data_IF_720363624440
#
_entry.id   IF_720363624440
#
_cell.length_a   1.000
_cell.length_b   1.000
_cell.length_c   1.000
_cell.angle_alpha   90.00
_cell.angle_beta   90.00
_cell.angle_gamma   90.00
#
_symmetry.space_group_name_H-M   'P 1'
#
loop_
_entity.id
_entity.type
_entity.pdbx_description
1 polymer ?
#
# COMPACT_ATOMS: atom_id res chain seq x y z
N UNK A 1 -11.45 9.10 3.84
CA UNK A 1 -10.08 8.51 4.19
C UNK A 1 -9.39 9.61 5.35
N UNK A 2 -10.11 11.37 5.76
CA UNK A 2 -9.20 12.20 6.13
C UNK A 2 -8.87 11.97 8.02
N UNK A 3 -9.21 11.14 8.63
CA UNK A 3 -9.18 10.83 9.92
C UNK A 3 -8.78 9.65 10.35
N UNK A 4 -8.44 8.48 9.31
CA UNK A 4 -8.50 7.01 9.36
C UNK A 4 -6.87 6.83 9.38
N UNK A 5 -6.36 6.29 10.28
CA UNK A 5 -5.08 6.03 10.64
C UNK A 5 -4.94 4.45 9.63
N UNK A 6 -4.10 4.19 8.46
CA UNK A 6 -3.94 4.09 7.33
C UNK A 6 -2.66 2.78 7.78
N UNK A 7 -1.79 3.49 9.04
CA UNK A 7 -0.02 2.67 9.21
C UNK A 7 -0.39 1.71 10.00
N UNK A 8 -1.40 1.53 10.48
CA UNK A 8 -1.78 0.37 11.53
C UNK A 8 -3.16 -0.74 11.21
N UNK A 9 -2.32 -1.58 11.50
CA UNK A 9 -3.67 -2.85 10.76
C UNK A 9 -4.72 -2.71 12.21
N UNK A 10 -6.14 -2.79 12.22
CA UNK A 10 -6.74 -3.25 12.95
C UNK A 10 -8.34 -4.14 12.23
N UNK A 11 -8.64 -4.76 13.37
CA UNK A 11 -9.88 -5.98 13.05
C UNK A 11 -10.64 -5.45 11.51
N UNK A 12 -10.46 -6.76 10.95
CA UNK A 12 -11.60 -6.35 9.81
C UNK A 12 -10.55 -6.22 8.66
N UNK A 13 -9.26 -5.74 8.71
CA UNK A 13 -7.86 -5.18 8.10
C UNK A 13 -7.55 -6.87 7.25
N UNK A 14 -7.53 -7.01 5.97
CA UNK A 14 -6.21 -7.74 5.70
C UNK A 14 -4.81 -7.32 6.74
N UNK A 15 -3.93 -8.37 6.83
CA UNK A 15 -2.51 -7.66 7.69
C UNK A 15 -1.40 -8.61 7.15
N UNK A 16 -0.38 -8.36 7.98
CA UNK A 16 1.10 -8.80 7.61
C UNK A 16 1.74 -8.67 8.78
N UNK A 17 3.08 -9.53 8.97
CA UNK A 17 3.83 -8.72 9.76
C UNK A 17 5.17 -8.26 9.33
N UNK A 18 5.88 -7.32 9.77
CA UNK A 18 6.95 -6.79 8.93
C UNK A 18 8.06 -7.92 10.17
N UNK A 19 8.95 -8.73 8.74
CA UNK A 19 10.04 -9.15 9.84
C UNK A 19 11.06 -8.05 10.62
N UNK A 20 12.02 -9.21 11.03
CA UNK A 20 12.99 -8.05 12.09
C UNK A 20 13.86 -7.01 11.56
N UNK A 21 14.57 -7.44 10.05
CA UNK A 21 15.24 -6.94 9.01
C UNK A 21 14.73 -5.68 8.78
N UNK A 22 13.01 -4.94 9.18
CA UNK A 22 12.38 -3.64 9.12
C UNK A 22 11.52 -4.18 7.48
N UNK A 23 12.53 -4.68 6.47
CA UNK A 23 11.84 -4.63 4.96
C UNK A 23 11.11 -5.83 4.39
N UNK A 24 11.15 -6.33 4.63
CA UNK A 24 10.49 -8.36 4.20
C UNK A 24 8.95 -8.53 5.11
N UNK A 25 8.36 -8.50 4.18
CA UNK A 25 6.96 -9.19 4.77
C UNK A 25 6.56 -10.02 4.83
N UNK A 26 6.22 -11.11 5.71
CA UNK A 26 5.37 -11.88 6.15
C UNK A 26 4.33 -12.08 5.17
N UNK A 27 3.67 -13.79 5.66
CA UNK A 27 2.62 -14.01 4.73
C UNK A 27 0.73 -13.29 4.80
N UNK A 28 0.60 -12.72 4.06
CA UNK A 28 -1.03 -12.52 4.15
C UNK A 28 -1.78 -13.27 5.37
N UNK A 29 -2.34 -12.52 6.42
CA UNK A 29 -3.49 -12.41 7.27
C UNK A 29 -5.21 -12.23 7.31
N UNK A 30 -5.80 -13.20 6.83
CA UNK A 30 -7.04 -12.18 6.31
C UNK A 30 -7.96 -11.73 7.17
N UNK A 31 -8.97 -10.82 6.38
CA UNK A 31 -9.40 -9.96 7.65
C UNK A 31 -9.89 -10.53 8.82
N UNK A 32 -10.80 -11.79 9.15
CA UNK A 32 -11.21 -12.40 9.51
C UNK A 32 -10.23 -12.36 10.81
N UNK A 33 -8.85 -12.83 10.95
CA UNK A 33 -7.66 -12.66 12.14
C UNK A 33 -7.86 -11.44 12.29
N UNK A 34 -7.71 -11.38 13.94
CA UNK A 34 -7.10 -10.42 14.81
C UNK A 34 -5.57 -10.20 14.68
N UNK A 35 -5.62 -8.47 14.22
CA UNK A 35 -4.60 -8.32 14.45
C UNK A 35 -3.35 -8.28 15.81
N UNK A 36 -2.15 -8.78 15.36
CA UNK A 36 -1.16 -8.69 16.26
C UNK A 36 -0.56 -6.90 16.97
N UNK A 37 0.25 -6.70 17.86
CA UNK A 37 1.00 -5.40 17.90
C UNK A 37 2.01 -5.36 17.03
N UNK A 38 1.89 -4.34 16.20
CA UNK A 38 2.45 -4.03 15.12
C UNK A 38 2.47 -4.55 13.72
N UNK A 39 1.02 -5.22 13.35
CA UNK A 39 0.78 -5.18 11.95
C UNK A 39 0.69 -4.10 11.16
N UNK A 40 0.96 -4.78 10.34
CA UNK A 40 0.89 -3.91 9.09
C UNK A 40 -0.43 -4.22 8.30
N UNK A 41 -1.19 -3.07 8.08
CA UNK A 41 -2.47 -3.11 6.79
C UNK A 41 -1.87 -3.21 5.16
N UNK A 42 -2.85 -4.17 4.55
CA UNK A 42 -2.60 -5.09 3.74
C UNK A 42 -3.96 -4.17 2.70
N UNK A 43 -3.75 -3.82 1.72
CA UNK A 43 -4.57 -3.14 0.65
C UNK A 43 -4.63 -4.56 -0.08
N UNK A 44 -5.69 -4.94 -0.86
CA UNK A 44 -6.18 -5.56 -1.87
C UNK A 44 -5.56 -4.90 -3.25
N UNK A 45 -4.68 -5.13 -4.27
CA UNK A 45 -4.66 -4.84 -5.60
C UNK A 45 -5.69 -5.36 -6.44
N UNK A 46 -6.28 -4.80 -6.95
CA UNK A 46 -7.75 -5.05 -7.99
C UNK A 46 -7.69 -5.82 -8.91
N UNK A 47 -8.18 -7.56 -8.86
CA UNK A 47 -8.22 -8.31 -10.25
C UNK A 47 -9.02 -9.19 -9.65
N UNK A 48 -8.84 -10.35 -10.74
CA UNK A 48 -10.30 -11.05 -10.91
C UNK A 48 -10.36 -11.79 -9.48
N UNK A 49 -9.34 -12.07 -8.42
CA UNK A 49 -9.79 -12.81 -7.44
C UNK A 49 -9.66 -11.72 -6.52
N UNK A 50 -9.47 -10.68 -6.07
CA UNK A 50 -10.67 -9.87 -5.33
C UNK A 50 -11.98 -10.59 -4.56
N UNK A 51 -12.00 -10.03 -2.85
CA UNK A 51 -13.00 -10.80 -2.34
C UNK A 51 -13.53 -9.36 -1.56
N UNK A 52 -14.55 -8.88 -1.38
CA UNK A 52 -15.16 -7.78 -0.42
C UNK A 52 -15.48 -8.71 0.46
N UNK A 53 -14.26 -8.01 2.12
CA UNK A 53 -14.17 -8.73 3.30
C UNK A 53 -15.13 -7.79 4.23
N UNK A 54 -15.79 -6.61 3.55
CA UNK A 54 -16.37 -5.67 4.42
C UNK A 54 -15.45 -4.60 5.09
N UNK A 55 -13.50 -4.96 4.81
CA UNK A 55 -12.76 -3.89 5.83
C UNK A 55 -12.94 -2.87 5.13
N UNK A 56 -12.34 -1.60 6.06
CA UNK A 56 -12.19 -0.12 5.76
C UNK A 56 -11.98 0.35 4.00
N UNK A 57 -10.81 -0.29 4.00
CA UNK A 57 -10.07 -0.66 2.52
C UNK A 57 -10.84 -1.12 1.92
N UNK A 58 -11.75 -2.02 1.43
CA UNK A 58 -12.62 -2.68 0.55
C UNK A 58 -13.52 -1.55 0.42
N UNK A 59 -14.11 -1.21 1.36
CA UNK A 59 -14.86 -0.02 0.70
C UNK A 59 -14.81 1.09 0.13
N UNK A 60 -13.16 1.34 0.63
CA UNK A 60 -13.13 2.79 -0.89
C UNK A 60 -12.74 1.94 -2.27
N UNK A 61 -12.15 0.72 -2.26
CA UNK A 61 -11.90 0.33 -3.50
C UNK A 61 -13.25 -0.07 -4.31
N UNK A 62 -14.17 -0.66 -3.79
CA UNK A 62 -15.57 -0.80 -4.16
C UNK A 62 -16.11 0.93 -4.54
N UNK A 63 -16.26 1.62 -3.79
CA UNK A 63 -16.46 3.29 -4.15
C UNK A 63 -15.56 3.16 -5.34
N UNK A 64 -14.70 3.11 -5.74
CA UNK A 64 -13.52 3.96 -6.83
C UNK A 64 -14.24 2.95 -8.28
N UNK A 65 -14.25 1.59 -7.67
CA UNK A 65 -14.82 0.42 -8.68
C UNK A 65 -15.97 0.96 -9.75
N UNK A 66 -17.00 1.06 -8.69
CA UNK A 66 -18.24 1.56 -9.26
C UNK A 66 -18.78 2.82 -9.87
N UNK A 67 -17.51 3.90 -8.87
CA UNK A 67 -17.26 5.52 -9.59
C UNK A 67 -16.77 4.71 -11.17
N UNK A 68 -15.91 4.45 -11.47
CA UNK A 68 -15.08 3.43 -12.71
C UNK A 68 -16.36 2.43 -13.55
N UNK A 69 -17.20 2.11 -12.93
CA UNK A 69 -18.48 1.40 -13.48
C UNK A 69 -17.86 -0.16 -13.74
N UNK A 70 -16.26 -0.40 -13.51
CA UNK A 70 -15.60 -1.85 -13.39
C UNK A 70 -15.77 -2.51 -12.34
N UNK A 71 -15.96 -4.12 -12.62
CA UNK A 71 -15.77 -5.54 -11.67
C UNK A 71 -14.51 -6.34 -11.60
N UNK A 72 -14.47 -6.97 -10.70
CA UNK A 72 -13.32 -7.33 -10.22
C UNK A 72 -13.17 -8.63 -11.73
N UNK A 73 -14.34 -9.28 -11.81
CA UNK A 73 -14.34 -9.98 -12.81
C UNK A 73 -13.58 -9.60 -14.19
N UNK A 74 -13.80 -8.14 -14.69
CA UNK A 74 -13.64 -8.22 -16.10
C UNK A 74 -11.87 -7.85 -15.87
N UNK A 75 -10.92 -8.32 -14.54
CA UNK A 75 -9.81 -8.67 -14.20
C UNK A 75 -9.25 -9.76 -15.02
N UNK A 76 -10.27 -11.14 -15.62
CA UNK A 76 -9.86 -11.85 -15.90
C UNK A 76 -10.02 -12.14 -17.28
N UNK A 77 -9.55 -12.00 -18.50
CA UNK A 77 -9.43 -12.40 -20.06
C UNK A 77 -9.48 -13.56 -20.67
N UNK A 78 -10.97 -14.35 -20.68
CA UNK A 78 -10.62 -15.61 -20.94
C UNK A 78 -9.82 -16.10 -22.48
N UNK A 79 -10.07 -15.31 -23.37
CA UNK A 79 -9.15 -15.15 -24.47
C UNK A 79 -8.01 -14.55 -24.54
N UNK A 80 -7.10 -14.07 -23.49
CA UNK A 80 -6.02 -13.82 -23.73
C UNK A 80 -5.67 -14.01 -21.71
N UNK A 81 -5.27 -15.22 -21.07
CA UNK A 81 -5.04 -15.19 -20.02
C UNK A 81 -3.69 -14.70 -19.33
N UNK A 82 -3.07 -14.59 -20.27
CA UNK A 82 -1.62 -13.62 -20.34
C UNK A 82 -1.97 -12.33 -19.91
N UNK A 83 -2.85 -11.41 -20.02
CA UNK A 83 -3.09 -10.57 -19.70
C UNK A 83 -4.33 -10.37 -18.75
N UNK A 84 -4.81 -10.98 -17.77
CA UNK A 84 -5.42 -11.33 -16.82
C UNK A 84 -4.94 -10.76 -15.86
N UNK A 85 -5.45 -10.34 -14.88
CA UNK A 85 -4.85 -9.66 -13.48
C UNK A 85 -5.50 -10.57 -12.67
N UNK A 86 -4.91 -11.03 -11.41
CA UNK A 86 -5.17 -12.08 -10.29
C UNK A 86 -5.09 -10.86 -9.30
N UNK A 87 -4.68 -10.47 -9.41
CA UNK A 87 -4.39 -9.45 -8.36
C UNK A 87 -3.54 -9.41 -7.20
N UNK A 88 -3.72 -9.25 -5.93
CA UNK A 88 -2.80 -9.52 -4.75
C UNK A 88 -2.86 -8.70 -3.67
N UNK A 89 -1.88 -8.37 -2.71
CA UNK A 89 -2.05 -7.84 -1.76
C UNK A 89 -0.46 -6.71 -1.46
N UNK A 90 -0.89 -5.50 -1.23
CA UNK A 90 0.21 -4.42 -1.25
C UNK A 90 0.15 -3.97 0.69
N UNK A 91 1.23 -3.78 0.92
CA UNK A 91 0.96 -2.64 2.49
C UNK A 91 0.32 -1.42 2.29
N UNK A 92 -0.53 -1.05 3.38
CA UNK A 92 -0.74 0.44 3.02
C UNK A 92 0.41 1.67 3.65
N UNK A 93 1.18 1.15 4.23
CA UNK A 93 2.21 1.83 4.54
C UNK A 93 3.45 2.02 3.74
N UNK A 94 4.64 2.82 3.22
CA UNK A 94 5.60 2.18 3.34
C UNK A 94 6.76 2.60 4.51
N UNK A 95 7.46 1.07 4.17
CA UNK A 95 8.54 1.05 5.32
C UNK A 95 9.77 0.86 5.00
N UNK A 96 10.34 2.11 5.84
CA UNK A 96 11.85 2.10 5.52
C UNK A 96 12.77 2.07 6.65
N UNK A 97 14.01 1.65 6.33
CA UNK A 97 14.97 1.51 7.82
C UNK A 97 15.92 2.54 7.53
N UNK A 98 16.96 3.40 8.52
CA UNK A 98 17.70 3.85 9.17
C UNK A 98 17.65 5.21 7.93
N UNK A 99 16.71 5.92 8.28
CA UNK A 99 16.23 7.04 7.93
C UNK A 99 17.12 7.87 8.65
N UNK A 100 18.03 8.48 7.70
CA UNK A 100 19.00 9.56 8.18
C UNK A 100 18.62 10.90 7.48
N UNK A 101 19.34 12.22 8.06
CA UNK A 101 19.41 13.10 7.06
C UNK A 101 20.72 13.91 7.61
N UNK A 102 21.32 14.65 6.55
CA UNK A 102 22.71 15.49 6.82
C UNK A 102 21.78 17.21 6.31
N UNK A 103 21.94 18.03 6.84
CA UNK A 103 21.57 19.67 5.81
C UNK A 103 22.94 20.11 5.67
N UNK A 104 22.86 20.97 4.96
CA UNK A 104 24.27 21.44 4.02
C UNK A 104 23.78 23.06 3.29
N UNK A 105 23.73 23.93 4.18
CA UNK A 105 23.15 25.32 3.85
C UNK A 105 21.56 24.63 3.43
N UNK A 106 21.08 25.52 2.09
CA UNK A 106 20.08 24.89 1.49
C UNK A 106 19.76 23.29 1.00
N UNK A 107 20.64 22.43 0.97
CA UNK A 107 20.44 20.86 0.45
C UNK A 107 20.15 20.57 2.06
N UNK A 108 19.42 19.45 1.40
CA UNK A 108 19.05 17.95 2.53
C UNK A 108 19.98 16.60 1.89
N UNK A 109 20.49 15.99 2.72
CA UNK A 109 21.03 14.18 1.76
C UNK A 109 20.29 13.69 2.90
N UNK A 110 19.50 12.72 1.93
CA UNK A 110 18.67 11.92 3.08
C UNK A 110 19.32 10.27 2.44
N UNK A 111 19.58 9.52 2.95
CA UNK A 111 19.65 7.92 3.70
C UNK A 111 18.96 7.25 4.29
N UNK A 112 18.44 6.34 3.60
CA UNK A 112 17.02 5.17 4.04
C UNK A 112 17.49 3.82 3.07
N UNK A 113 17.05 2.87 3.75
CA UNK A 113 16.80 1.68 2.40
C UNK A 113 15.23 1.13 2.68
N UNK A 114 14.82 1.28 1.60
CA UNK A 114 13.63 0.82 1.19
C UNK A 114 13.34 -0.82 0.59
N UNK A 115 12.04 -1.30 0.61
CA UNK A 115 11.70 -2.99 0.64
C UNK A 115 11.56 -2.98 -1.30
N UNK A 116 11.75 -3.93 -1.98
CA UNK A 116 11.99 -3.99 -3.13
C UNK A 116 10.26 -3.91 -3.45
N UNK A 117 10.39 -3.13 -4.86
CA UNK A 117 8.87 -2.02 -5.15
C UNK A 117 8.64 -1.37 -4.50
N UNK A 118 9.34 -0.30 -3.58
CA UNK A 118 9.18 0.66 -2.60
C UNK A 118 9.57 1.84 -3.70
N UNK A 119 9.20 3.46 -3.79
CA UNK A 119 10.16 3.81 -4.30
C UNK A 119 10.41 5.07 -3.77
N UNK A 120 11.52 5.59 -3.73
CA UNK A 120 12.05 6.31 -2.73
C UNK A 120 11.10 8.16 -2.65
N UNK A 121 10.98 7.98 -4.13
CA UNK A 121 10.08 9.41 -4.51
C UNK A 121 8.30 9.28 -3.72
N UNK A 122 8.42 8.21 -3.16
CA UNK A 122 6.95 8.44 -2.44
C UNK A 122 7.20 8.95 -0.51
N UNK A 123 8.32 8.53 -0.46
CA UNK A 123 9.59 9.06 0.90
C UNK A 123 9.29 10.57 0.73
N UNK A 124 10.68 11.04 -0.79
CA UNK A 124 10.62 12.46 -1.03
C UNK A 124 9.03 12.95 -1.06
N UNK A 125 8.03 12.72 -1.40
CA UNK A 125 7.04 13.47 -1.68
C UNK A 125 6.52 14.21 -0.28
N UNK A 126 6.85 13.13 0.98
CA UNK A 126 6.11 13.24 1.98
C UNK A 126 7.01 14.39 2.93
N UNK A 127 8.37 14.21 2.46
CA UNK A 127 9.33 15.00 3.15
C UNK A 127 9.11 16.54 2.50
N UNK A 128 9.27 17.03 1.32
CA UNK A 128 8.93 18.53 0.27
C UNK A 128 7.77 18.60 0.06
N UNK A 129 6.72 18.03 0.90
CA UNK A 129 5.11 18.36 0.71
C UNK A 129 4.57 19.29 -0.30
N UNK A 130 5.40 18.90 -2.10
CA UNK A 130 4.78 19.93 -3.01
C UNK A 130 3.42 20.15 -2.89
N UNK A 131 2.94 21.24 -3.11
CA UNK A 131 1.60 21.57 -3.49
C UNK A 131 0.79 20.99 -5.10
N UNK A 132 1.87 21.06 -5.67
CA UNK A 132 1.84 20.14 -7.11
C UNK A 132 2.50 19.14 -7.52
N UNK A 133 2.17 18.20 -6.39
CA UNK A 133 3.18 16.67 -6.56
C UNK A 133 3.61 16.09 -8.49
N UNK A 134 2.67 16.07 -8.78
CA UNK A 134 2.90 15.62 -10.51
C UNK A 134 3.80 16.53 -11.40
N UNK A 135 3.44 18.29 -10.88
CA UNK A 135 4.39 18.50 -11.60
C UNK A 135 6.15 18.74 -11.44
N UNK A 136 6.44 18.48 -10.52
CA UNK A 136 7.41 18.03 -9.72
C UNK A 136 8.06 16.66 -9.81
N UNK A 137 7.14 15.65 -10.51
CA UNK A 137 7.82 14.34 -10.72
C UNK A 137 7.51 13.18 -9.64
N UNK A 138 6.41 13.49 -8.82
CA UNK A 138 5.83 12.39 -7.72
C UNK A 138 4.65 12.29 -8.77
#
# INVERSE_FOLDING_TARGET
>A
LGSLDISTAVAGDNWCQLAPDGLTVGGVRGAREEPIEGALPLIQLVGYSYRDYGSRFDRAVMEVLEEDGVTPREFYVKDAQEISAEGGFRRAPLTGRGLSYQLSGMNATLSFTLARGEYATTLLREVLKPSEPFSTGF
#
